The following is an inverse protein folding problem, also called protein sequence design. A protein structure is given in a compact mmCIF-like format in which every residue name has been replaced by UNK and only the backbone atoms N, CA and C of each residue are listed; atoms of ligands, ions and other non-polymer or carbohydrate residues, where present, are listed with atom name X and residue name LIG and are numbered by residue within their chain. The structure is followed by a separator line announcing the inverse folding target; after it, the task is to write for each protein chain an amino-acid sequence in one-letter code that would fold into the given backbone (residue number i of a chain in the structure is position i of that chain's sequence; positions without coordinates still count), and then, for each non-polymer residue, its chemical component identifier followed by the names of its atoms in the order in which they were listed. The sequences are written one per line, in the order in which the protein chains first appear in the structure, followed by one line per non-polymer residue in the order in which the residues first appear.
data_IF_063281780049
#
_entry.id   IF_063281780049
#
_cell.length_a   1.000
_cell.length_b   1.000
_cell.length_c   1.000
_cell.angle_alpha   90.00
_cell.angle_beta   90.00
_cell.angle_gamma   90.00
#
_symmetry.space_group_name_H-M   'P 1'
#
loop_
_entity.id
_entity.type
_entity.pdbx_description
1 polymer ?
#
# COMPACT_ATOMS: atom_id res chain seq x y z
N UNK A 1 28.69 5.58 1.00
CA UNK A 1 28.24 5.77 2.31
C UNK A 1 26.73 6.19 2.50
N UNK A 2 26.15 5.33 2.88
CA UNK A 2 24.22 5.36 2.86
C UNK A 2 24.01 5.91 4.67
N UNK A 3 23.81 7.04 4.63
CA UNK A 3 23.12 7.38 6.17
C UNK A 3 21.69 7.66 6.02
N UNK A 4 21.08 7.19 6.80
CA UNK A 4 19.70 7.30 7.11
C UNK A 4 19.66 8.26 8.28
N UNK A 5 18.52 9.18 8.21
CA UNK A 5 17.98 10.57 8.61
C UNK A 5 16.42 10.02 9.08
N UNK A 6 16.37 10.84 10.21
CA UNK A 6 15.01 11.51 10.57
C UNK A 6 15.20 12.88 10.52
N UNK A 7 14.13 13.58 9.60
CA UNK A 7 14.18 14.99 9.80
C UNK A 7 12.66 15.22 10.17
N UNK A 8 12.58 16.46 10.45
CA UNK A 8 10.98 17.08 10.20
C UNK A 8 11.62 18.66 9.59
N UNK A 9 10.46 18.75 8.52
CA UNK A 9 10.68 19.57 7.51
C UNK A 9 9.24 20.44 7.46
N UNK A 10 9.16 21.27 6.57
CA UNK A 10 7.99 21.99 5.86
C UNK A 10 7.69 20.95 4.72
N UNK A 11 6.35 20.99 4.83
CA UNK A 11 5.76 20.97 3.62
C UNK A 11 6.52 20.71 2.08
N UNK A 12 6.66 22.11 2.15
CA UNK A 12 7.49 23.10 0.91
C UNK A 12 8.46 22.08 0.44
N UNK A 13 9.54 21.98 1.60
CA UNK A 13 11.02 21.22 1.62
C UNK A 13 10.53 19.41 1.36
N UNK A 14 9.77 19.22 1.55
CA UNK A 14 9.46 17.61 1.72
C UNK A 14 8.61 17.38 -0.02
N UNK A 15 8.72 18.06 -0.05
CA UNK A 15 8.06 18.22 -1.85
C UNK A 15 8.86 18.76 -2.79
N UNK A 16 9.90 19.34 -2.64
CA UNK A 16 10.51 20.24 -3.43
C UNK A 16 12.49 19.28 -3.42
N UNK A 17 12.46 18.60 -4.49
CA UNK A 17 13.67 17.51 -4.44
C UNK A 17 15.01 18.63 -4.20
N UNK A 18 15.00 19.66 -4.72
CA UNK A 18 16.47 20.51 -4.14
C UNK A 18 16.25 20.91 -3.03
N UNK A 19 15.05 21.56 -2.39
CA UNK A 19 15.41 22.30 -1.03
C UNK A 19 15.60 20.92 0.25
N UNK A 20 14.40 19.78 -0.15
CA UNK A 20 15.30 18.46 0.41
C UNK A 20 16.56 17.82 0.44
N UNK A 21 17.07 18.53 -0.54
CA UNK A 21 18.99 18.02 -1.05
C UNK A 21 19.31 18.96 0.20
N UNK A 22 19.14 20.36 -0.44
CA UNK A 22 20.24 21.18 0.50
C UNK A 22 19.95 20.78 1.85
N UNK A 23 18.75 20.87 2.52
CA UNK A 23 18.30 20.67 3.84
C UNK A 23 19.11 19.58 4.23
N UNK A 24 19.12 18.40 3.18
CA UNK A 24 19.74 17.18 4.39
C UNK A 24 22.03 17.37 3.59
N UNK A 25 21.98 17.91 3.26
CA UNK A 25 22.98 18.74 2.44
C UNK A 25 23.89 19.27 4.22
N UNK A 26 23.00 20.25 4.32
CA UNK A 26 23.08 21.13 5.30
C UNK A 26 23.03 19.88 7.59
N UNK A 27 22.33 19.46 7.36
CA UNK A 27 21.78 18.56 8.35
C UNK A 27 23.15 17.33 8.52
N UNK A 28 23.99 16.89 7.38
CA UNK A 28 24.59 16.13 7.34
C UNK A 28 26.48 17.03 7.51
N UNK A 29 26.62 18.22 7.23
CA UNK A 29 27.52 19.00 7.01
C UNK A 29 28.29 18.50 5.74
N UNK A 30 27.68 18.50 4.69
CA UNK A 30 28.49 17.97 3.02
C UNK A 30 27.93 18.74 2.01
N UNK A 31 28.82 18.67 0.95
CA UNK A 31 28.04 19.32 -0.10
C UNK A 31 26.89 18.47 -1.12
N UNK A 32 26.07 19.58 -1.56
CA UNK A 32 24.98 19.00 -2.04
C UNK A 32 25.65 18.07 -3.34
N UNK A 33 26.56 18.46 -3.68
CA UNK A 33 26.95 17.55 -5.04
C UNK A 33 27.51 16.02 -4.69
N UNK A 34 27.57 15.49 -3.45
CA UNK A 34 28.10 14.82 -2.40
C UNK A 34 26.61 13.59 -2.66
N UNK A 35 25.25 14.15 -2.49
CA UNK A 35 24.45 13.58 -2.27
C UNK A 35 24.43 12.85 -3.85
N UNK A 36 24.16 11.80 -4.12
CA UNK A 36 24.17 11.09 -5.08
C UNK A 36 22.67 10.75 -5.43
N UNK A 37 21.98 10.39 -4.28
CA UNK A 37 20.53 9.71 -4.28
C UNK A 37 19.94 9.89 -3.20
N UNK A 38 18.87 10.40 -3.05
CA UNK A 38 17.10 10.76 -1.51
C UNK A 38 16.43 9.49 -2.04
N UNK A 39 16.44 8.44 -1.19
CA UNK A 39 15.63 7.88 -0.72
C UNK A 39 14.44 7.83 0.46
N UNK A 40 12.86 7.70 -0.09
CA UNK A 40 12.01 8.39 1.38
C UNK A 40 12.07 7.12 1.51
N UNK A 41 12.30 6.80 2.71
CA UNK A 41 11.81 5.32 3.40
C UNK A 41 10.28 5.08 4.34
N UNK A 42 10.08 6.29 4.92
CA UNK A 42 8.77 6.71 5.87
C UNK A 42 8.66 8.09 5.74
N UNK A 43 7.29 8.71 5.51
CA UNK A 43 6.54 9.81 5.40
C UNK A 43 5.54 9.96 6.07
N UNK A 44 5.31 10.98 7.43
CA UNK A 44 4.24 11.06 7.92
C UNK A 44 3.96 12.82 7.92
N UNK A 45 2.48 12.70 8.79
CA UNK A 45 2.03 14.44 8.78
C UNK A 45 2.33 14.66 10.13
N UNK A 46 2.87 16.00 10.62
CA UNK A 46 2.49 16.05 11.90
C UNK A 46 1.84 17.37 11.63
N UNK A 47 0.51 17.02 12.44
CA UNK A 47 -0.36 18.62 12.19
C UNK A 47 -1.18 19.18 13.95
N UNK A 48 -0.46 18.62 14.57
CA UNK A 48 -0.24 18.81 16.03
C UNK A 48 -0.22 20.31 16.41
N UNK A 49 0.89 21.22 15.44
CA UNK A 49 1.26 22.35 15.60
C UNK A 49 0.12 23.59 14.85
N UNK A 50 0.23 24.90 15.30
CA UNK A 50 -0.04 25.53 14.06
C UNK A 50 0.26 25.69 12.72
N UNK A 51 1.76 24.94 12.83
CA UNK A 51 2.41 24.86 11.44
C UNK A 51 2.52 23.70 10.93
N UNK A 52 1.99 23.21 10.13
CA UNK A 52 2.16 21.44 9.48
C UNK A 52 3.75 21.27 8.85
N UNK A 53 3.90 20.08 9.59
CA UNK A 53 5.32 19.90 9.58
C UNK A 53 5.06 18.12 8.89
N UNK A 54 6.28 17.98 8.00
CA UNK A 54 6.29 16.86 7.44
C UNK A 54 7.83 16.00 8.00
N UNK A 55 7.40 14.96 9.01
CA UNK A 55 8.00 13.89 8.89
C UNK A 55 8.43 12.80 8.14
N UNK A 56 10.08 12.94 7.72
CA UNK A 56 10.79 12.04 6.74
C UNK A 56 11.93 11.19 7.64
N UNK A 57 11.57 9.90 7.29
CA UNK A 57 12.59 9.27 7.44
C UNK A 57 13.29 8.60 5.87
N UNK A 58 14.57 9.16 5.75
CA UNK A 58 15.40 9.35 4.92
C UNK A 58 16.51 8.03 4.69
N UNK A 59 17.13 7.63 3.21
CA UNK A 59 18.41 7.38 3.61
C UNK A 59 18.96 8.35 1.97
N UNK A 60 20.30 8.69 2.32
CA UNK A 60 21.10 9.62 1.52
C UNK A 60 22.07 8.91 1.25
N UNK A 61 22.46 8.64 -0.01
CA UNK A 61 23.89 8.14 -0.83
C UNK A 61 24.96 8.94 -1.03
N UNK A 62 25.63 9.42 -0.24
CA UNK A 62 26.61 10.35 -0.33
C UNK A 62 28.51 9.46 -1.29
N UNK A 63 28.13 9.58 -2.07
CA UNK A 63 29.45 9.32 -3.06
C UNK A 63 29.39 7.97 -3.35
N UNK A 64 27.92 7.91 -3.45
CA UNK A 64 27.75 6.02 -3.70
C UNK A 64 26.15 5.99 -4.65
N UNK A 65 26.55 5.12 -5.63
CA UNK A 65 25.32 4.76 -6.66
C UNK A 65 24.42 4.80 -5.92
N UNK A 66 23.39 5.12 -6.20
CA UNK A 66 21.73 4.24 -5.90
C UNK A 66 22.22 2.96 -6.74
N UNK A 67 22.02 1.56 -6.13
CA UNK A 67 21.73 0.65 -6.80
C UNK A 67 19.63 0.30 -6.35
N UNK A 68 18.94 0.72 -7.50
CA UNK A 68 17.33 -0.03 -7.55
C UNK A 68 17.70 -1.39 -6.78
N UNK A 69 16.53 -1.75 -6.07
CA UNK A 69 16.75 -3.09 -5.75
C UNK A 69 15.61 -3.33 -6.29
N UNK A 70 15.68 -4.24 -6.89
CA UNK A 70 14.87 -5.38 -7.87
C UNK A 70 13.54 -5.35 -6.96
N UNK A 71 12.30 -4.98 -7.10
CA UNK A 71 10.93 -5.33 -6.97
C UNK A 71 10.86 -6.26 -6.88
N UNK A 72 10.66 -7.41 -6.31
CA UNK A 72 10.14 -8.73 -5.63
C UNK A 72 8.76 -8.76 -6.31
N UNK A 73 8.47 -8.25 -7.51
CA UNK A 73 6.97 -8.43 -7.48
C UNK A 73 6.53 -10.10 -8.14
N UNK A 74 5.45 -10.63 -7.25
CA UNK A 74 5.06 -11.81 -8.14
C UNK A 74 4.88 -11.92 -9.57
N UNK A 75 5.28 -12.73 -10.36
CA UNK A 75 5.24 -13.62 -11.78
C UNK A 75 3.72 -14.42 -11.45
N UNK A 76 2.52 -14.15 -12.04
CA UNK A 76 1.36 -14.99 -11.65
C UNK A 76 1.23 -15.62 -13.10
N UNK A 77 1.41 -17.41 -12.89
CA UNK A 77 1.98 -18.23 -13.65
C UNK A 77 0.54 -18.36 -14.84
N UNK A 78 0.04 -18.82 -15.81
CA UNK A 78 -1.15 -19.70 -16.38
C UNK A 78 -0.83 -20.85 -15.51
N UNK A 79 -2.46 -20.62 -14.66
CA UNK A 79 -2.51 -22.13 -14.15
C UNK A 79 -3.54 -22.87 -14.82
N UNK A 80 -4.05 -22.84 -16.04
CA UNK A 80 -5.31 -23.44 -16.56
C UNK A 80 -4.69 -25.28 -16.71
N UNK A 81 -5.70 -25.68 -16.14
CA UNK A 81 -5.46 -27.32 -15.93
C UNK A 81 -4.45 -27.69 -14.98
N UNK A 82 -4.11 -26.83 -14.24
CA UNK A 82 -3.37 -27.13 -12.56
C UNK A 82 -4.59 -27.90 -11.66
N UNK A 83 -4.04 -28.48 -10.55
CA UNK A 83 -4.44 -28.59 -9.32
C UNK A 83 -5.22 -27.43 -8.73
N UNK A 84 -6.47 -27.94 -8.43
CA UNK A 84 -7.34 -26.77 -7.89
C UNK A 84 -7.51 -27.09 -6.48
N UNK A 85 -7.47 -25.69 -5.89
CA UNK A 85 -7.61 -25.30 -4.60
C UNK A 85 -8.73 -24.76 -4.34
N UNK A 86 -9.57 -25.09 -3.50
CA UNK A 86 -10.86 -24.12 -2.90
C UNK A 86 -10.62 -23.19 -1.85
N UNK A 87 -11.10 -22.35 -2.25
CA UNK A 87 -10.95 -20.79 -1.47
C UNK A 87 -12.65 -20.73 -0.84
N UNK A 88 -12.78 -20.43 0.47
CA UNK A 88 -14.01 -19.96 0.63
C UNK A 88 -13.91 -18.45 1.39
N UNK A 89 -14.86 -17.58 0.27
CA UNK A 89 -14.86 -16.03 0.58
C UNK A 89 -13.44 -15.08 -0.07
N UNK A 90 -13.78 -14.09 -0.75
CA UNK A 90 -13.69 -13.41 -1.52
C UNK A 90 -13.08 -11.91 -1.00
N UNK A 91 -12.24 -12.10 0.40
CA UNK A 91 -12.36 -10.89 1.27
C UNK A 91 -10.84 -11.06 1.12
N UNK A 92 -10.40 -9.91 1.89
CA UNK A 92 -8.71 -9.78 1.57
C UNK A 92 -7.71 -10.94 1.69
N UNK A 93 -7.98 -11.98 2.70
CA UNK A 93 -7.63 -13.29 3.09
C UNK A 93 -7.99 -14.28 2.10
N UNK A 94 -8.71 -13.81 1.39
CA UNK A 94 -9.44 -15.15 0.07
C UNK A 94 -8.66 -14.77 -0.97
N UNK A 95 -8.42 -13.51 -1.65
CA UNK A 95 -7.74 -13.05 -2.65
C UNK A 95 -6.51 -13.08 -2.59
N UNK A 96 -5.52 -12.51 -1.59
CA UNK A 96 -4.19 -12.73 -1.10
C UNK A 96 -3.72 -14.12 -1.68
N UNK A 97 -4.51 -15.25 -0.43
CA UNK A 97 -4.52 -16.58 -0.84
C UNK A 97 -4.52 -17.04 -2.19
N UNK A 98 -5.81 -16.55 -3.11
CA UNK A 98 -5.83 -17.04 -4.56
C UNK A 98 -4.04 -16.99 -5.34
N UNK A 99 -3.86 -15.43 -5.30
CA UNK A 99 -2.65 -15.23 -5.92
C UNK A 99 -1.37 -15.94 -5.43
N UNK A 100 -1.31 -16.48 -4.35
CA UNK A 100 -0.22 -16.87 -3.51
C UNK A 100 -0.53 -18.31 -4.43
N UNK A 101 -1.43 -18.92 -4.13
CA UNK A 101 -1.84 -20.70 -5.21
C UNK A 101 -1.30 -19.90 -6.68
N UNK A 102 -2.05 -19.13 -7.24
CA UNK A 102 -1.18 -18.82 -8.75
C UNK A 102 0.45 -18.85 -8.26
N UNK A 103 0.69 -18.20 -7.82
CA UNK A 103 2.40 -17.80 -7.57
C UNK A 103 3.20 -19.57 -7.83
N UNK A 104 2.44 -20.42 -6.95
CA UNK A 104 2.24 -21.78 -6.51
C UNK A 104 2.56 -22.63 -7.67
N UNK A 105 2.04 -22.25 -8.75
CA UNK A 105 1.45 -23.19 -10.00
C UNK A 105 0.28 -23.77 -9.41
N UNK A 106 -0.77 -23.45 -8.49
CA UNK A 106 -2.07 -23.97 -7.92
C UNK A 106 -3.14 -23.13 -8.98
N UNK A 107 -4.15 -23.96 -9.10
CA UNK A 107 -5.74 -23.02 -9.78
C UNK A 107 -6.49 -22.49 -8.72
N UNK A 108 -6.75 -21.70 -8.08
CA UNK A 108 -7.38 -20.87 -6.88
C UNK A 108 -9.05 -21.42 -7.68
N UNK A 109 -9.83 -22.10 -6.61
CA UNK A 109 -11.26 -21.89 -6.92
C UNK A 109 -11.74 -20.70 -6.06
N UNK A 110 -12.07 -19.53 -5.85
CA UNK A 110 -12.53 -18.66 -5.17
C UNK A 110 -14.89 -18.49 -5.08
N UNK A 111 -14.67 -19.37 -3.95
CA UNK A 111 -16.41 -19.14 -3.94
C UNK A 111 -16.76 -18.15 -2.62
N UNK A 112 -17.53 -17.00 -3.48
CA UNK A 112 -17.89 -16.16 -2.59
C UNK A 112 -19.60 -16.15 -2.94
N UNK A 113 -19.99 -15.81 -1.31
CA UNK A 113 -21.25 -15.57 -0.87
C UNK A 113 -22.26 -14.83 -1.35
N UNK A 114 -21.46 -13.35 -1.74
CA UNK A 114 -21.88 -11.94 -1.83
C UNK A 114 -21.68 -11.68 -3.32
N UNK A 115 -22.12 -10.87 -4.11
CA UNK A 115 -22.40 -10.33 -5.33
C UNK A 115 -20.96 -9.93 -5.13
N UNK A 116 -20.25 -9.48 -6.81
CA UNK A 116 -19.60 -8.98 -7.37
C UNK A 116 -19.68 -7.16 -6.78
N UNK A 117 -18.40 -6.88 -6.94
CA UNK A 117 -17.98 -4.29 -6.57
C UNK A 117 -19.18 -4.30 -6.52
N UNK A 118 -19.74 -4.15 -8.51
CA UNK A 118 -20.43 -3.55 -8.87
C UNK A 118 -21.86 -3.52 -8.51
N UNK A 119 -22.49 -5.01 -7.92
CA UNK A 119 -23.68 -5.59 -7.52
C UNK A 119 -23.86 -5.02 -6.07
N UNK A 120 -22.78 -5.19 -5.19
CA UNK A 120 -22.66 -4.48 -3.58
C UNK A 120 -22.94 -3.57 -3.72
N UNK A 121 -22.68 -2.27 -4.67
CA UNK A 121 -22.85 -0.82 -4.56
C UNK A 121 -24.51 -0.55 -4.31
N UNK A 122 -25.16 -1.42 -5.55
CA UNK A 122 -26.37 -1.69 -5.52
C UNK A 122 -27.30 -1.64 -4.24
N UNK A 123 -26.99 -3.23 -3.76
CA UNK A 123 -27.54 -3.65 -2.44
C UNK A 123 -27.42 -2.55 -0.92
N UNK A 124 -25.84 -1.64 -0.85
CA UNK A 124 -25.79 -1.25 -0.17
C UNK A 124 -26.16 0.79 -0.25
N UNK A 125 -26.66 0.52 -1.54
CA UNK A 125 -27.41 2.01 -1.74
C UNK A 125 -28.67 1.91 -1.42
N UNK A 126 -28.99 0.09 -1.14
CA UNK A 126 -30.49 0.03 -0.61
C UNK A 126 -30.69 0.03 0.65
N UNK A 127 -29.45 -0.50 1.31
CA UNK A 127 -29.39 -0.56 2.62
C UNK A 127 -29.48 0.76 3.26
N UNK A 128 -28.61 1.83 2.71
CA UNK A 128 -28.70 3.23 2.96
C UNK A 128 -29.81 4.17 2.94
N UNK A 129 -30.76 3.65 1.77
CA UNK A 129 -31.70 4.81 1.52
C UNK A 129 -32.96 3.45 2.01
N UNK A 130 -32.88 2.95 2.24
CA UNK A 130 -34.74 2.06 2.01
C UNK A 130 -34.23 1.11 3.60
N UNK A 131 -33.32 1.68 3.86
CA UNK A 131 -33.30 0.51 5.33
C UNK A 131 -33.21 -1.14 5.22
N UNK A 132 -33.28 -1.99 3.95
CA UNK A 132 -33.29 -2.87 3.81
C UNK A 132 -31.45 -3.49 3.31
N UNK A 133 -31.52 -4.53 4.58
CA UNK A 133 -30.31 -5.32 4.53
C UNK A 133 -30.25 -6.55 3.26
N UNK A 134 -29.31 -6.65 2.44
CA UNK A 134 -29.48 -8.11 1.47
C UNK A 134 -28.45 -8.88 2.49
N UNK A 135 -28.90 -10.07 3.29
CA UNK A 135 -28.36 -11.27 3.99
C UNK A 135 -26.76 -11.38 3.63
N UNK A 136 -26.77 -11.96 2.51
CA UNK A 136 -25.87 -12.53 1.45
C UNK A 136 -24.60 -11.35 0.68
N UNK A 137 -25.47 -9.85 0.48
CA UNK A 137 -24.64 -8.70 -0.07
C UNK A 137 -24.43 -7.76 0.33
N UNK A 138 -23.76 -7.18 1.31
CA UNK A 138 -23.86 -5.83 2.19
C UNK A 138 -22.26 -5.33 2.54
N UNK A 139 -22.05 -4.69 3.61
CA UNK A 139 -20.60 -4.37 3.76
C UNK A 139 -19.93 -4.95 4.43
N UNK A 140 -20.73 -6.29 4.97
CA UNK A 140 -19.80 -7.98 5.00
C UNK A 140 -19.45 -8.54 4.32
N UNK A 141 -20.38 -8.96 3.37
CA UNK A 141 -20.39 -9.63 2.71
C UNK A 141 -20.21 -9.30 1.46
N UNK A 142 -19.53 -10.22 0.08
CA UNK A 142 -19.55 -9.95 -0.90
C UNK A 142 -18.09 -9.71 -1.72
N UNK A 143 -17.39 -9.56 -2.92
CA UNK A 143 -16.28 -9.70 -3.28
C UNK A 143 -15.84 -8.23 -2.40
N UNK A 144 -14.15 -8.49 -2.25
CA UNK A 144 -13.15 -7.45 -1.67
C UNK A 144 -13.54 -7.11 -0.05
N UNK A 145 -14.83 -7.85 0.34
CA UNK A 145 -15.33 -8.11 1.89
C UNK A 145 -15.41 -6.61 2.65
N UNK A 146 -15.70 -6.50 3.66
CA UNK A 146 -15.46 -5.21 4.54
C UNK A 146 -14.73 -4.23 4.12
N UNK A 147 -14.00 -4.08 3.83
CA UNK A 147 -12.68 -3.03 3.39
C UNK A 147 -13.03 -2.60 1.84
N UNK A 148 -13.81 -3.07 0.92
CA UNK A 148 -14.17 -2.38 -0.70
C UNK A 148 -14.86 -1.27 -0.47
N UNK A 149 -15.81 -0.80 0.35
CA UNK A 149 -16.49 0.11 0.39
C UNK A 149 -16.17 1.28 1.64
N UNK A 150 -14.69 1.00 2.39
CA UNK A 150 -14.04 1.70 3.38
C UNK A 150 -13.48 3.03 2.74
N UNK A 151 -12.62 3.76 3.37
CA UNK A 151 -11.61 4.71 2.57
C UNK A 151 -10.69 4.42 2.04
N UNK A 152 -10.07 2.86 1.92
CA UNK A 152 -9.35 2.22 1.83
C UNK A 152 -7.84 2.49 2.38
N UNK A 153 -7.84 2.79 4.20
CA UNK A 153 -6.77 2.87 4.70
C UNK A 153 -6.53 1.24 4.88
N UNK A 154 -5.00 1.49 4.92
CA UNK A 154 -3.95 0.22 5.13
C UNK A 154 -3.05 0.03 6.48
N UNK A 155 -3.72 0.88 7.24
CA UNK A 155 -2.77 0.70 8.42
C UNK A 155 -3.03 -0.49 9.10
N UNK A 156 -1.60 -0.95 9.83
CA UNK A 156 -1.46 -2.25 10.59
C UNK A 156 -0.31 -1.86 11.58
N UNK A 157 -0.95 -2.43 12.91
CA UNK A 157 -0.03 -2.53 13.82
C UNK A 157 0.94 -3.90 14.08
N UNK A 158 0.62 -4.60 13.14
CA UNK A 158 1.13 -6.06 13.03
C UNK A 158 2.31 -6.22 12.54
N UNK A 159 3.49 -6.21 13.10
CA UNK A 159 4.64 -6.84 12.25
C UNK A 159 5.24 -7.79 12.70
N UNK A 160 4.78 -8.55 13.61
CA UNK A 160 5.36 -9.98 13.95
C UNK A 160 5.32 -10.99 13.20
N UNK A 161 4.06 -11.27 11.89
CA UNK A 161 3.94 -12.17 11.23
C UNK A 161 3.65 -11.87 9.60
N UNK A 162 4.36 -12.17 9.16
CA UNK A 162 4.56 -11.61 7.68
C UNK A 162 5.48 -10.41 6.97
N UNK A 163 5.52 -9.95 5.52
CA UNK A 163 6.18 -8.95 5.61
C UNK A 163 4.93 -8.09 5.08
N UNK A 164 4.89 -6.82 5.91
CA UNK A 164 3.96 -6.03 5.03
C UNK A 164 4.04 -5.52 3.76
N UNK A 165 5.50 -5.19 3.48
CA UNK A 165 6.19 -4.58 1.99
C UNK A 165 4.93 -5.27 1.43
N UNK A 166 5.38 -6.91 1.22
CA UNK A 166 5.02 -7.57 0.24
C UNK A 166 3.73 -7.65 0.00
N UNK A 167 2.35 -6.96 0.63
CA UNK A 167 1.38 -7.04 0.58
C UNK A 167 0.85 -5.44 -0.41
N UNK A 168 1.73 -4.79 0.31
CA UNK A 168 1.69 -3.21 -0.19
C UNK A 168 2.36 -3.09 -1.98
N UNK A 169 3.43 -3.68 -1.98
CA UNK A 169 3.95 -4.43 -4.00
C UNK A 169 3.25 -4.89 -4.25
N UNK A 170 2.30 -6.06 -4.15
CA UNK A 170 0.98 -6.51 -4.38
C UNK A 170 -0.01 -5.44 -5.09
N UNK A 171 -0.42 -4.17 -3.74
CA UNK A 171 -1.44 -3.77 -4.41
C UNK A 171 -1.03 -2.59 -5.15
N UNK A 172 0.30 -2.05 -5.15
CA UNK A 172 0.80 -1.26 -6.29
C UNK A 172 0.95 -2.20 -7.61
N UNK A 173 1.25 -3.72 -7.53
CA UNK A 173 1.13 -4.14 -9.03
C UNK A 173 0.04 -4.17 -9.63
N UNK A 174 -1.29 -4.08 -8.81
CA UNK A 174 -2.77 -4.06 -9.14
C UNK A 174 -3.29 -2.38 -9.12
N UNK A 175 -2.57 -1.33 -9.27
CA UNK A 175 -2.70 -0.16 -9.18
C UNK A 175 -3.25 0.86 -8.41
N UNK A 176 -2.51 0.39 -7.27
CA UNK A 176 -2.14 1.54 -5.78
C UNK A 176 -0.91 2.45 -6.32
N UNK A 177 -1.05 3.34 -5.97
CA UNK A 177 -0.41 4.75 -5.73
C UNK A 177 1.28 4.11 -5.34
N UNK A 178 2.07 4.29 -5.81
CA UNK A 178 3.44 3.50 -5.48
C UNK A 178 3.70 4.08 -3.83
N UNK A 179 3.54 5.38 -3.57
CA UNK A 179 3.35 6.32 -2.10
C UNK A 179 2.75 5.52 -0.93
N UNK A 180 2.07 4.57 -0.93
CA UNK A 180 1.30 3.31 0.31
C UNK A 180 2.69 3.24 0.38
N UNK A 181 3.83 2.76 -0.06
CA UNK A 181 4.90 1.89 0.68
C UNK A 181 5.61 2.74 1.51
N UNK A 182 5.70 4.29 1.68
CA UNK A 182 6.37 5.23 2.47
C UNK A 182 5.33 5.98 3.34
N UNK A 183 4.11 6.15 2.88
CA UNK A 183 3.44 6.64 3.85
C UNK A 183 2.88 5.88 5.16
N UNK A 184 3.29 6.61 5.83
CA UNK A 184 2.97 5.89 7.57
C UNK A 184 1.52 5.77 7.90
N UNK A 185 0.51 6.01 7.60
CA UNK A 185 -0.43 5.80 7.47
C UNK A 185 -1.00 5.69 5.60
N UNK A 186 -0.75 4.28 4.95
CA UNK A 186 -1.31 4.22 3.54
C UNK A 186 -2.44 4.04 3.11
N UNK A 187 -3.07 4.97 2.06
CA UNK A 187 -4.84 5.08 1.90
C UNK A 187 -4.42 4.93 0.17
N UNK A 188 -5.60 4.04 -0.09
CA UNK A 188 -5.76 3.74 -1.56
C UNK A 188 -7.11 4.56 -2.01
N UNK A 189 -7.83 5.00 -1.02
CA UNK A 189 -8.95 5.90 -1.88
C UNK A 189 -10.37 4.78 -2.12
N UNK A 190 -11.03 5.31 -2.51
CA UNK A 190 -12.44 4.61 -3.10
C UNK A 190 -12.72 4.42 -4.46
N UNK A 191 -12.02 4.91 -5.14
CA UNK A 191 -12.30 4.78 -6.61
C UNK A 191 -10.92 4.52 -7.74
N UNK A 192 -9.86 3.57 -6.57
CA UNK A 192 -9.11 2.88 -7.34
C UNK A 192 -9.05 1.54 -7.16
#
# INVERSE_FOLDING_TARGET
MINTLQIQVLPEVAGTKNLLKSTLAQELNISEKDIKHIEILKRSVDARQRVTKINLKVAVYVNEPFLKKEENIPEYKDVTGKEEVIIIGAGPAGLFAALQLIEKGLKPIVLERGKDVRARRRDLANLTKNHIVNEDSNYCFGEGGAGTFSDGKLYTRSKKRGDVNTVLDVLVQHGATPEIRVNAHPHIGQNK
#
